data_IF_401473215993
#
_entry.id   IF_401473215993
#
_cell.length_a   1.000
_cell.length_b   1.000
_cell.length_c   1.000
_cell.angle_alpha   90.00
_cell.angle_beta   90.00
_cell.angle_gamma   90.00
#
_symmetry.space_group_name_H-M   'P 1'
#
loop_
_entity.id
_entity.type
_entity.pdbx_description
1 polymer ?
#
# COMPACT_ATOMS: atom_id res chain seq x y z
N UNK A 1 1.14 -1.26 6.72
CA UNK A 1 0.94 -2.56 6.70
C UNK A 1 2.72 -3.35 6.85
N UNK A 2 2.73 -4.10 7.21
CA UNK A 2 4.35 -4.53 7.29
C UNK A 2 4.31 -6.03 6.40
N UNK A 3 5.42 -6.20 6.68
CA UNK A 3 6.07 -7.36 5.68
C UNK A 3 6.37 -8.79 6.43
N UNK A 4 6.25 -8.64 8.29
CA UNK A 4 6.73 -9.61 8.75
C UNK A 4 7.85 -9.77 8.99
N UNK A 5 8.70 -9.18 8.09
CA UNK A 5 10.16 -9.31 8.44
C UNK A 5 11.00 -7.75 8.78
N UNK A 6 9.89 -6.88 9.46
CA UNK A 6 10.46 -5.39 9.77
C UNK A 6 10.09 -4.64 9.17
N UNK A 7 9.89 -4.92 7.89
CA UNK A 7 9.81 -3.27 7.00
C UNK A 7 8.12 -3.22 7.01
N UNK A 8 7.70 -1.93 7.06
CA UNK A 8 6.48 -1.52 6.73
C UNK A 8 6.37 -0.06 5.62
N UNK A 9 4.58 0.07 5.34
CA UNK A 9 4.40 0.93 4.47
C UNK A 9 3.26 1.36 5.07
N UNK A 10 3.02 2.85 5.05
CA UNK A 10 1.60 3.31 5.35
C UNK A 10 1.47 4.83 4.18
N UNK A 11 0.16 4.66 4.25
CA UNK A 11 -0.60 5.26 3.18
C UNK A 11 -1.76 6.18 3.57
N UNK A 12 -1.33 7.34 3.53
CA UNK A 12 -2.79 8.66 3.15
C UNK A 12 -3.46 9.38 2.57
N UNK A 13 -4.57 8.27 2.62
CA UNK A 13 -5.56 8.80 1.13
C UNK A 13 -6.49 10.17 2.19
N UNK A 14 -6.48 10.87 0.74
CA UNK A 14 -7.42 11.94 1.02
C UNK A 14 -7.75 12.58 -0.29
N UNK A 15 -8.55 13.34 -0.43
CA UNK A 15 -9.23 14.25 -1.49
C UNK A 15 -8.52 14.57 -2.68
N UNK A 16 -6.81 15.50 -2.20
CA UNK A 16 -6.30 15.83 -3.01
C UNK A 16 -5.20 14.09 -3.83
N UNK A 17 -5.12 13.03 -3.60
CA UNK A 17 -4.05 11.97 -3.57
C UNK A 17 -3.63 11.22 -2.30
N UNK A 18 -2.63 11.22 -2.15
CA UNK A 18 -2.01 9.79 -1.20
C UNK A 18 -0.72 10.35 -1.56
N UNK A 19 -0.56 10.11 -0.06
CA UNK A 19 0.56 10.45 -0.04
C UNK A 19 1.54 9.28 1.53
N UNK A 20 2.71 8.42 1.42
CA UNK A 20 3.12 7.69 2.26
C UNK A 20 4.32 7.64 2.27
N UNK A 21 5.17 6.53 3.20
CA UNK A 21 6.46 6.29 3.85
C UNK A 21 6.51 4.89 3.89
N UNK A 22 7.72 4.11 3.91
CA UNK A 22 8.34 2.93 3.96
C UNK A 22 9.44 3.34 4.84
N UNK A 23 9.14 2.49 5.80
CA UNK A 23 10.50 2.04 6.88
C UNK A 23 10.68 0.77 6.31
N UNK A 24 12.24 0.75 5.71
CA UNK A 24 12.94 -0.43 5.61
C UNK A 24 14.74 -0.28 5.40
N UNK A 25 15.23 -1.13 6.42
CA UNK A 25 16.63 -0.83 6.28
C UNK A 25 16.94 -0.13 7.10
N UNK A 26 17.88 1.17 6.67
CA UNK A 26 18.58 2.12 7.01
C UNK A 26 17.29 3.60 6.94
N UNK A 27 17.23 4.52 8.13
CA UNK A 27 16.37 5.59 8.01
C UNK A 27 17.10 6.77 7.07
N UNK A 28 16.47 7.42 6.63
CA UNK A 28 16.83 8.78 5.90
C UNK A 28 17.67 9.87 6.54
N UNK A 29 19.16 10.46 6.57
CA UNK A 29 19.59 11.02 6.79
C UNK A 29 18.96 12.29 6.86
N UNK A 30 18.50 12.95 6.07
CA UNK A 30 17.78 13.68 5.62
C UNK A 30 16.18 14.15 5.51
N UNK A 31 15.47 13.71 6.50
CA UNK A 31 14.13 13.60 6.48
C UNK A 31 13.62 14.73 5.58
N UNK A 32 13.75 16.06 6.30
CA UNK A 32 13.42 17.61 5.97
C UNK A 32 13.57 17.65 4.64
N UNK A 33 14.42 17.30 3.83
CA UNK A 33 14.90 17.91 2.72
C UNK A 33 14.01 16.74 1.93
N UNK A 34 13.82 15.44 2.37
CA UNK A 34 12.67 14.65 1.38
C UNK A 34 11.61 14.94 1.60
N UNK A 35 11.05 15.33 2.42
CA UNK A 35 9.63 15.75 2.91
C UNK A 35 9.58 17.10 2.43
N UNK A 36 10.39 18.19 1.98
CA UNK A 36 10.08 19.36 1.29
C UNK A 36 10.39 18.87 -0.12
N UNK A 37 10.11 18.20 -0.51
CA UNK A 37 10.19 17.39 -2.46
C UNK A 37 8.32 17.43 -2.30
N UNK A 38 7.67 16.97 -1.60
CA UNK A 38 6.51 16.41 -1.54
C UNK A 38 5.23 17.68 -1.26
N UNK A 39 4.24 17.71 -2.56
CA UNK A 39 3.64 18.68 -2.44
C UNK A 39 2.85 19.26 -1.59
N UNK A 40 2.95 20.51 -1.43
CA UNK A 40 2.10 21.18 -0.01
C UNK A 40 0.44 21.01 -0.16
N UNK A 41 -0.31 20.01 -1.09
CA UNK A 41 -1.50 19.76 -1.04
C UNK A 41 -1.34 18.41 0.12
N UNK A 42 -0.07 17.90 0.62
CA UNK A 42 -0.01 16.93 1.56
C UNK A 42 0.54 17.38 2.40
N UNK A 43 0.70 18.50 2.98
CA UNK A 43 0.70 19.30 4.29
C UNK A 43 0.92 18.16 5.57
N UNK A 44 -0.67 17.76 5.68
CA UNK A 44 -1.67 17.47 6.71
C UNK A 44 -0.51 15.51 7.11
N UNK A 45 0.23 15.37 5.96
CA UNK A 45 0.70 14.23 6.12
C UNK A 45 1.87 14.71 6.65
N UNK A 46 2.56 15.81 6.91
CA UNK A 46 3.92 16.20 6.89
C UNK A 46 4.08 16.79 8.53
N UNK A 47 3.12 16.59 8.99
CA UNK A 47 2.78 17.94 10.27
C UNK A 47 2.37 16.97 11.27
N UNK A 48 1.05 15.66 10.48
CA UNK A 48 0.36 14.67 11.98
C UNK A 48 1.45 14.23 12.59
N UNK A 49 1.34 14.30 14.10
CA UNK A 49 2.31 13.38 14.62
C UNK A 49 1.98 11.72 14.73
N UNK A 50 0.45 11.54 14.10
CA UNK A 50 0.15 9.87 14.15
C UNK A 50 0.92 9.47 13.49
N UNK A 51 1.47 10.61 12.05
CA UNK A 51 2.12 9.80 11.09
C UNK A 51 3.15 9.52 11.02
N UNK A 52 4.18 9.81 12.37
CA UNK A 52 5.96 10.05 12.41
C UNK A 52 6.19 10.24 11.32
N UNK A 53 7.34 10.96 11.19
CA UNK A 53 8.40 10.61 10.10
C UNK A 53 9.52 10.28 10.35
N UNK A 54 9.63 9.71 11.19
CA UNK A 54 10.54 9.64 12.27
C UNK A 54 10.92 7.95 11.17
N UNK A 55 12.50 7.65 10.79
CA UNK A 55 12.83 6.23 10.94
C UNK A 55 12.29 5.87 9.29
N UNK A 56 11.66 6.91 8.52
CA UNK A 56 11.46 6.57 7.05
C UNK A 56 12.58 6.35 6.32
N UNK A 57 12.61 4.94 5.54
CA UNK A 57 13.64 5.12 4.46
C UNK A 57 13.14 5.89 3.09
N UNK A 58 11.95 5.98 2.99
CA UNK A 58 11.61 6.75 1.68
C UNK A 58 9.63 7.20 1.89
N UNK A 59 9.51 8.40 1.22
CA UNK A 59 8.29 9.03 1.33
C UNK A 59 8.26 9.21 -0.33
N UNK A 60 6.54 9.10 -0.47
CA UNK A 60 5.88 8.69 -2.02
C UNK A 60 4.70 9.64 -2.27
N UNK A 61 4.08 9.68 -3.26
CA UNK A 61 2.49 10.33 -3.21
C UNK A 61 2.51 10.89 -4.90
N UNK A 62 1.20 10.29 -4.34
CA UNK A 62 0.32 10.43 -6.00
C UNK A 62 -0.72 11.68 -5.96
N UNK A 63 -0.36 12.68 -6.61
CA UNK A 63 -1.27 14.17 -6.67
C UNK A 63 -2.56 13.34 -8.08
N UNK A 64 -4.01 13.49 -7.44
CA UNK A 64 -5.38 13.26 -8.56
C UNK A 64 -4.52 13.39 -9.68
N UNK A 65 -3.78 14.76 -10.50
CA UNK A 65 -3.82 15.00 -11.75
C UNK A 65 -2.43 14.34 -12.03
N UNK A 66 -1.67 13.86 -11.20
CA UNK A 66 -0.21 12.77 -11.82
C UNK A 66 -1.29 11.23 -12.20
N UNK A 67 -0.26 11.20 -12.99
CA UNK A 67 -0.14 10.48 -14.01
C UNK A 67 0.31 8.78 -13.42
N UNK A 68 1.50 9.40 -12.60
CA UNK A 68 2.47 8.34 -12.10
C UNK A 68 2.82 8.74 -10.77
N UNK A 69 3.02 7.36 -9.61
CA UNK A 69 3.80 7.75 -8.35
C UNK A 69 5.32 8.72 -8.59
N UNK A 70 5.38 9.44 -7.44
CA UNK A 70 6.28 10.24 -7.34
C UNK A 70 7.31 9.28 -5.72
N UNK A 71 8.03 9.76 -5.47
CA UNK A 71 9.31 9.10 -4.33
C UNK A 71 10.13 10.51 -3.74
N UNK A 72 10.43 10.25 -2.94
CA UNK A 72 11.73 11.03 -2.38
C UNK A 72 12.33 10.16 -1.01
N UNK A 73 13.82 9.81 -1.21
CA UNK A 73 14.81 10.21 -2.33
C UNK A 73 14.36 9.11 -3.29
N UNK A 74 14.95 9.79 -4.55
CA UNK A 74 14.44 9.32 -5.79
C UNK A 74 14.28 7.42 -5.82
N UNK A 75 13.42 6.74 -6.00
CA UNK A 75 13.08 5.63 -6.09
C UNK A 75 11.51 5.07 -5.82
N UNK A 76 11.00 4.55 -6.51
CA UNK A 76 10.04 3.50 -6.59
C UNK A 76 10.56 2.14 -6.86
N UNK A 77 11.86 1.40 -7.09
CA UNK A 77 12.45 0.61 -7.84
C UNK A 77 12.41 -0.36 -6.87
N UNK A 78 11.80 -1.14 -6.98
CA UNK A 78 11.69 -2.70 -5.88
C UNK A 78 11.60 -2.74 -4.49
N UNK A 79 10.81 -2.16 -3.79
CA UNK A 79 10.57 -2.22 -2.86
C UNK A 79 8.86 -3.29 -2.72
N UNK A 80 9.41 -4.55 -2.03
CA UNK A 80 8.22 -5.74 -2.15
C UNK A 80 6.82 -5.37 -2.29
N UNK A 81 6.75 -4.67 -0.88
CA UNK A 81 5.21 -4.60 -0.61
C UNK A 81 5.10 -3.24 -1.56
N UNK A 82 5.17 -2.33 -2.32
CA UNK A 82 4.87 -1.36 -3.10
C UNK A 82 5.54 -1.38 -4.32
N UNK A 83 5.73 -2.27 -4.91
CA UNK A 83 6.20 -3.02 -6.35
C UNK A 83 4.77 -3.11 -7.03
N UNK A 84 3.58 -3.29 -6.70
CA UNK A 84 1.90 -3.33 -6.97
C UNK A 84 1.68 -1.50 -7.68
N UNK A 85 2.55 -0.28 -6.92
CA UNK A 85 2.15 0.67 -7.39
C UNK A 85 2.50 1.38 -9.10
N UNK A 86 4.01 0.25 -9.13
CA UNK A 86 4.63 0.26 -10.56
C UNK A 86 4.29 -0.64 -11.46
N UNK A 87 4.30 -1.92 -10.90
CA UNK A 87 4.22 -3.26 -12.04
C UNK A 87 3.30 -3.91 -12.30
N UNK A 88 1.97 -2.83 -11.75
CA UNK A 88 0.35 -3.71 -11.47
C UNK A 88 0.49 -5.02 -10.73
N UNK A 89 -0.77 -5.54 -11.40
CA UNK A 89 -1.32 -7.09 -10.97
C UNK A 89 -0.20 -8.27 -11.26
N UNK A 90 1.09 -8.12 -11.78
CA UNK A 90 2.01 -9.24 -12.27
C UNK A 90 2.78 -8.83 -10.88
N UNK A 91 3.17 -7.89 -10.72
CA UNK A 91 3.99 -7.27 -9.17
C UNK A 91 3.30 -7.99 -7.91
N UNK A 92 1.82 -7.31 -7.81
CA UNK A 92 1.36 -7.88 -6.99
C UNK A 92 1.54 -9.59 -7.01
N UNK A 93 0.97 -10.25 -7.52
CA UNK A 93 0.93 -11.45 -7.94
C UNK A 93 2.13 -12.12 -7.26
N UNK A 94 3.34 -11.44 -7.56
CA UNK A 94 4.60 -12.41 -7.41
C UNK A 94 5.13 -11.87 -6.05
N UNK A 95 4.48 -10.69 -5.27
CA UNK A 95 4.55 -11.07 -3.62
C UNK A 95 3.77 -11.07 -2.85
N UNK A 96 2.18 -11.62 -3.55
CA UNK A 96 1.53 -12.85 -2.47
C UNK A 96 1.70 -14.12 -2.71
N UNK A 97 2.67 -14.43 -4.27
CA UNK A 97 3.13 -16.04 -4.26
C UNK A 97 3.90 -16.51 -3.09
N UNK A 98 5.25 -14.95 -3.73
CA UNK A 98 6.43 -15.42 -2.78
C UNK A 98 6.28 -15.13 -1.16
N UNK A 99 5.25 -14.73 -0.56
CA UNK A 99 4.99 -14.43 0.57
C UNK A 99 4.32 -15.53 1.60
N UNK A 100 2.91 -16.12 0.51
CA UNK A 100 2.57 -17.09 1.25
C UNK A 100 2.90 -18.81 0.81
N UNK A 101 3.55 -18.52 -0.07
CA UNK A 101 4.46 -19.63 -0.91
C UNK A 101 2.97 -20.97 -1.96
N UNK A 102 2.25 -20.13 -2.10
CA UNK A 102 0.98 -20.86 -2.61
C UNK A 102 0.69 -19.74 -4.17
N UNK A 103 0.42 -21.24 -5.30
CA UNK A 103 0.33 -20.42 -6.12
C UNK A 103 -1.21 -19.39 -5.91
N UNK A 104 -1.30 -18.36 -7.18
CA UNK A 104 -2.36 -17.32 -7.08
C UNK A 104 -3.22 -17.46 -8.46
N UNK A 105 -4.55 -17.78 -8.69
CA UNK A 105 -5.00 -17.92 -10.45
C UNK A 105 -5.27 -16.16 -10.85
N UNK A 106 -4.30 -15.43 -11.83
CA UNK A 106 -4.05 -14.42 -12.34
C UNK A 106 -5.51 -14.08 -13.12
N UNK A 107 -6.28 -14.88 -13.33
CA UNK A 107 -7.57 -14.43 -14.03
C UNK A 107 -8.55 -14.02 -12.82
N UNK A 108 -8.35 -14.57 -11.21
CA UNK A 108 -9.05 -13.90 -10.67
C UNK A 108 -8.38 -12.69 -10.04
N UNK A 109 -7.62 -12.31 -9.56
CA UNK A 109 -6.60 -11.26 -9.45
C UNK A 109 -7.10 -10.41 -10.43
N UNK A 110 -6.96 -10.34 -11.78
CA UNK A 110 -7.27 -9.44 -13.11
C UNK A 110 -8.86 -9.10 -12.58
N UNK A 111 -10.06 -9.97 -12.69
CA UNK A 111 -11.30 -9.63 -12.07
C UNK A 111 -11.30 -8.65 -11.01
N UNK A 112 -10.53 -8.69 -9.89
CA UNK A 112 -10.87 -7.92 -8.54
C UNK A 112 -10.02 -6.67 -9.12
N UNK A 113 -9.03 -6.70 -9.33
CA UNK A 113 -8.19 -5.01 -10.09
C UNK A 113 -9.00 -4.28 -10.58
N UNK A 114 -9.60 -5.15 -12.00
CA UNK A 114 -10.52 -4.28 -12.76
C UNK A 114 -11.67 -4.03 -12.35
N UNK A 115 -12.39 -4.44 -10.99
CA UNK A 115 -13.93 -4.54 -10.75
C UNK A 115 -13.90 -3.19 -9.32
N UNK A 116 -12.38 -3.79 -8.42
CA UNK A 116 -12.58 -3.06 -7.13
C UNK A 116 -13.52 -4.18 -5.91
N UNK A 117 -13.87 -5.32 -6.80
CA UNK A 117 -15.18 -5.88 -5.84
C UNK A 117 -14.30 -7.01 -5.69
N UNK A 118 -15.08 -7.94 -4.42
CA UNK A 118 -14.18 -9.56 -4.52
C UNK A 118 -15.44 -9.84 -3.93
N UNK A 119 -15.92 -10.88 -4.80
CA UNK A 119 -16.71 -11.88 -4.66
C UNK A 119 -16.90 -13.00 -3.75
N UNK A 120 -17.57 -13.20 -2.90
CA UNK A 120 -17.36 -14.91 -2.23
C UNK A 120 -17.10 -15.75 -2.71
N UNK A 121 -17.53 -16.03 -3.94
CA UNK A 121 -16.99 -17.32 -4.78
C UNK A 121 -15.14 -16.98 -5.17
N UNK A 122 -15.08 -16.06 -5.03
CA UNK A 122 -13.50 -15.37 -5.12
C UNK A 122 -12.20 -15.42 -4.04
N UNK A 123 -13.18 -14.97 -2.98
CA UNK A 123 -12.81 -15.31 -1.47
C UNK A 123 -12.07 -16.42 -1.93
N UNK A 124 -13.39 -17.66 -1.59
CA UNK A 124 -12.95 -18.82 -1.51
C UNK A 124 -12.18 -19.79 -2.20
N UNK A 125 -11.36 -18.83 -3.58
CA UNK A 125 -10.59 -19.37 -4.68
C UNK A 125 -8.79 -18.75 -4.23
N UNK A 126 -9.39 -17.78 -3.30
CA UNK A 126 -8.24 -16.93 -3.00
C UNK A 126 -7.53 -17.58 -1.65
N UNK A 127 -8.24 -18.20 -0.73
CA UNK A 127 -8.32 -18.64 0.42
C UNK A 127 -9.15 -19.36 0.73
N UNK A 128 -8.98 -20.79 0.57
CA UNK A 128 -10.02 -21.79 0.84
C UNK A 128 -10.56 -22.07 2.61
N UNK A 129 -9.94 -21.97 3.03
CA UNK A 129 -9.74 -21.58 5.11
C UNK A 129 -10.20 -20.08 5.60
N UNK A 130 -10.79 -19.54 4.72
CA UNK A 130 -12.16 -17.90 5.51
C UNK A 130 -12.98 -18.31 5.13
N UNK A 131 -14.18 -17.68 5.66
CA UNK A 131 -15.37 -17.60 5.38
C UNK A 131 -15.95 -16.22 5.72
N UNK A 132 -16.94 -15.65 4.83
CA UNK A 132 -16.93 -14.29 5.10
C UNK A 132 -17.63 -13.46 6.13
N UNK A 133 -17.75 -14.64 6.82
CA UNK A 133 -18.19 -14.07 8.29
C UNK A 133 -17.04 -13.76 9.11
N UNK A 134 -16.04 -14.53 9.02
CA UNK A 134 -14.76 -14.09 9.53
C UNK A 134 -14.12 -12.75 9.29
N UNK A 135 -14.58 -12.47 7.75
CA UNK A 135 -14.27 -10.93 7.16
C UNK A 135 -14.93 -9.93 7.80
N UNK A 136 -16.04 -9.81 8.75
CA UNK A 136 -17.10 -8.87 8.77
C UNK A 136 -15.86 -7.96 9.61
N UNK A 137 -15.28 -8.36 10.47
CA UNK A 137 -14.93 -6.81 11.88
C UNK A 137 -13.73 -6.66 10.89
N UNK A 138 -13.26 -7.08 10.20
CA UNK A 138 -11.92 -6.53 9.30
C UNK A 138 -12.73 -5.59 8.43
N UNK A 139 -14.04 -5.82 7.71
CA UNK A 139 -14.61 -4.63 6.61
C UNK A 139 -15.56 -3.64 7.90
N UNK A 140 -15.68 -3.89 8.85
CA UNK A 140 -15.89 -2.48 10.26
C UNK A 140 -14.80 -1.82 10.58
N UNK A 141 -13.63 -2.39 9.94
CA UNK A 141 -12.31 -1.60 11.11
C UNK A 141 -12.07 -0.66 9.42
N UNK A 142 -12.14 -1.31 8.18
CA UNK A 142 -11.44 -0.61 7.01
C UNK A 142 -12.49 0.78 6.69
N UNK A 143 -14.12 -0.15 6.67
CA UNK A 143 -15.10 0.78 6.44
C UNK A 143 -15.69 1.63 7.32
N UNK A 144 -15.33 1.54 8.73
CA UNK A 144 -16.02 2.23 10.02
C UNK A 144 -17.46 2.13 9.85
N UNK A 145 -17.86 1.24 9.32
CA UNK A 145 -19.33 1.13 9.20
C UNK A 145 -19.77 -0.16 9.63
N UNK A 146 -20.95 -0.81 9.96
CA UNK A 146 -21.56 -2.11 9.69
C UNK A 146 -21.54 -2.76 8.47
N UNK A 147 -21.72 -3.83 8.50
CA UNK A 147 -21.54 -4.46 6.96
C UNK A 147 -23.23 -4.57 6.44
#
# INVERSE_FOLDING_TARGET
MRDGSGAEYFLHFTSAGVAGKVICGSPLSDVSECLNTMPAVFQRFKVEPAFSTDNASLFFWRDINQSSWCASPDGLKEYPLLGFFVGGIAAYKSLVEGYHGKTVDSVVLEEVFASLNVAASQLMMLNPDIELSDLTDDFQEILGRAL
#
